data_IF_995911520756
#
_entry.id   IF_995911520756
#
_cell.length_a   1.000
_cell.length_b   1.000
_cell.length_c   1.000
_cell.angle_alpha   90.00
_cell.angle_beta   90.00
_cell.angle_gamma   90.00
#
_symmetry.space_group_name_H-M   'P 1'
#
loop_
_entity.id
_entity.type
_entity.pdbx_description
1 polymer ?
#
# COMPACT_ATOMS: atom_id res chain seq x y z
N UNK A 1 11.21 4.44 -2.00
CA UNK A 1 11.65 3.48 -2.93
C UNK A 1 10.91 3.44 -4.09
N UNK A 2 11.82 2.68 -5.07
CA UNK A 2 11.75 3.22 -6.82
C UNK A 2 10.72 2.07 -7.28
N UNK A 3 9.75 2.19 -8.73
CA UNK A 3 8.94 1.84 -9.42
C UNK A 3 9.64 -0.07 -9.27
N UNK A 4 10.76 -0.06 -9.54
CA UNK A 4 11.24 -1.33 -9.24
C UNK A 4 11.00 -2.24 -7.97
N UNK A 5 11.51 -1.34 -7.01
CA UNK A 5 11.50 -2.23 -5.63
C UNK A 5 10.12 -2.64 -4.98
N UNK A 6 8.69 -1.52 -5.56
CA UNK A 6 7.52 -1.58 -4.91
C UNK A 6 6.99 -3.17 -5.98
N UNK A 7 7.31 -2.95 -7.63
CA UNK A 7 6.88 -3.80 -8.70
C UNK A 7 7.18 -5.65 -8.03
N UNK A 8 8.59 -5.52 -7.58
CA UNK A 8 8.95 -6.94 -7.21
C UNK A 8 8.39 -6.77 -5.73
N UNK A 9 8.15 -6.06 -5.00
CA UNK A 9 7.24 -6.26 -3.77
C UNK A 9 6.10 -6.51 -3.54
N UNK A 10 5.25 -6.24 -4.88
CA UNK A 10 4.13 -6.74 -5.37
C UNK A 10 3.75 -8.08 -5.67
N UNK A 11 4.82 -8.28 -6.35
CA UNK A 11 4.91 -9.59 -7.36
C UNK A 11 5.18 -10.66 -6.60
N UNK A 12 5.47 -10.64 -5.20
CA UNK A 12 6.13 -11.23 -3.49
C UNK A 12 4.68 -11.46 -2.99
N UNK A 13 4.29 -10.19 -3.01
CA UNK A 13 3.22 -10.80 -2.45
C UNK A 13 1.56 -10.97 -2.65
N UNK A 14 1.57 -10.68 -4.38
CA UNK A 14 0.72 -11.51 -5.21
C UNK A 14 1.18 -13.11 -5.19
N UNK A 15 2.64 -13.27 -5.52
CA UNK A 15 2.66 -14.80 -5.01
C UNK A 15 2.63 -15.76 -3.67
N UNK A 16 2.77 -14.91 -2.55
CA UNK A 16 2.22 -15.36 -0.87
C UNK A 16 1.06 -15.26 -1.05
N UNK A 17 0.16 -14.50 -1.90
CA UNK A 17 -1.80 -14.44 -1.17
C UNK A 17 -1.94 -15.77 -2.16
N UNK A 18 -1.26 -15.89 -3.89
CA UNK A 18 -2.05 -16.85 -4.31
C UNK A 18 -2.93 -16.81 -4.93
N UNK A 19 -4.75 -16.99 -4.45
CA UNK A 19 -5.49 -16.64 -4.73
C UNK A 19 -6.62 -15.76 -3.89
N UNK A 20 -6.63 -14.63 -4.32
CA UNK A 20 -7.17 -13.38 -3.70
C UNK A 20 -8.13 -13.56 -2.74
N UNK A 21 -9.52 -14.54 -3.58
CA UNK A 21 -10.51 -14.25 -2.85
C UNK A 21 -10.75 -15.30 -2.35
N UNK A 22 -9.65 -16.61 -1.44
CA UNK A 22 -9.64 -17.09 -0.27
C UNK A 22 -8.59 -16.28 0.74
N UNK A 23 -7.94 -15.49 0.29
CA UNK A 23 -6.94 -14.69 1.77
C UNK A 23 -7.73 -14.07 2.76
N UNK A 24 -7.46 -13.63 3.69
CA UNK A 24 -7.94 -12.92 4.62
C UNK A 24 -8.41 -11.19 3.80
N UNK A 25 -8.46 -10.93 4.56
CA UNK A 25 -8.85 -9.17 4.54
C UNK A 25 -7.39 -8.61 5.04
N UNK A 26 -6.49 -8.79 5.31
CA UNK A 26 -5.05 -8.19 6.04
C UNK A 26 -4.15 -8.46 4.53
N UNK A 27 -3.84 -9.69 3.97
CA UNK A 27 -3.13 -10.10 2.88
C UNK A 27 -3.78 -9.50 1.65
N UNK A 28 -5.62 -9.44 1.34
CA UNK A 28 -5.81 -8.72 0.61
C UNK A 28 -5.57 -7.38 0.88
N UNK A 29 -5.63 -6.87 1.87
CA UNK A 29 -5.12 -5.32 1.51
C UNK A 29 -3.78 -4.91 1.49
N UNK A 30 -3.26 -6.11 1.54
CA UNK A 30 -1.24 -5.51 1.41
C UNK A 30 -0.97 -5.85 0.25
N UNK A 31 -1.95 -6.61 -0.67
CA UNK A 31 -1.69 -6.55 -1.83
C UNK A 31 -2.45 -5.51 -2.80
N UNK A 32 -3.18 -4.69 -2.02
CA UNK A 32 -3.84 -4.08 -3.18
C UNK A 32 -3.22 -2.59 -2.63
N UNK A 33 -2.23 -2.48 -1.49
CA UNK A 33 -1.67 -1.02 -1.27
C UNK A 33 -0.32 -1.50 -2.21
N UNK A 34 0.25 -2.44 -1.88
CA UNK A 34 1.69 -2.50 -3.60
C UNK A 34 0.49 -2.30 -4.37
N UNK A 35 -0.36 -2.45 -5.01
CA UNK A 35 -0.41 -1.99 -6.26
C UNK A 35 -1.12 -0.66 -6.19
N UNK A 36 -1.11 0.02 -5.43
CA UNK A 36 -1.59 1.38 -5.08
C UNK A 36 -0.31 2.09 -5.36
N UNK A 37 0.74 1.41 -4.71
CA UNK A 37 1.73 2.43 -4.39
C UNK A 37 2.85 2.26 -5.83
N UNK A 38 2.91 0.95 -6.42
CA UNK A 38 3.15 0.87 -7.93
C UNK A 38 2.38 1.55 -8.77
N UNK A 39 0.96 1.73 -9.04
CA UNK A 39 0.89 2.38 -9.97
C UNK A 39 0.90 3.88 -9.90
N UNK A 40 1.35 4.77 -8.37
CA UNK A 40 1.22 6.18 -8.06
C UNK A 40 2.74 6.07 -8.64
N UNK A 41 3.91 5.67 -9.00
CA UNK A 41 5.30 5.56 -9.25
C UNK A 41 5.41 5.68 -10.42
N UNK A 42 4.63 4.70 -10.81
CA UNK A 42 4.07 4.81 -12.70
C UNK A 42 3.95 5.96 -13.18
N UNK A 43 2.75 6.79 -12.62
CA UNK A 43 2.59 8.81 -12.87
C UNK A 43 3.46 9.05 -12.62
N UNK A 44 4.26 9.43 -11.80
CA UNK A 44 5.06 10.25 -10.72
C UNK A 44 6.83 10.42 -10.65
N UNK A 45 6.93 9.02 -11.33
CA UNK A 45 8.17 8.88 -11.55
C UNK A 45 10.06 9.37 -10.65
N UNK A 46 9.59 9.49 -9.53
CA UNK A 46 10.30 10.00 -8.57
C UNK A 46 10.22 8.75 -7.07
N UNK A 47 10.85 8.78 -6.28
CA UNK A 47 10.98 7.99 -5.30
C UNK A 47 9.84 7.86 -4.28
N UNK A 48 9.18 7.07 -3.86
CA UNK A 48 7.81 6.98 -3.19
C UNK A 48 8.63 7.02 -1.50
N UNK A 49 8.05 7.42 -0.77
CA UNK A 49 8.39 8.07 0.53
C UNK A 49 6.48 8.36 1.36
N UNK A 50 6.39 7.33 2.11
CA UNK A 50 5.10 7.32 3.04
C UNK A 50 4.95 8.27 3.93
N UNK A 51 5.69 9.03 4.52
CA UNK A 51 5.70 10.44 4.70
C UNK A 51 5.10 11.66 4.10
N UNK A 52 5.13 11.17 2.89
CA UNK A 52 4.67 12.56 1.98
C UNK A 52 3.36 11.82 1.34
N UNK A 53 2.69 10.78 1.00
CA UNK A 53 2.10 10.00 0.35
C UNK A 53 0.31 10.82 0.91
N UNK A 54 0.07 11.27 0.09
CA UNK A 54 -1.36 11.83 0.74
C UNK A 54 -2.19 10.78 1.14
N UNK A 55 -2.31 9.83 0.81
CA UNK A 55 -3.33 8.74 1.11
C UNK A 55 -3.54 8.02 2.41
N UNK A 56 -1.56 7.77 2.98
CA UNK A 56 -1.31 7.48 3.81
C UNK A 56 -1.12 8.35 4.86
N UNK A 57 -1.49 9.57 4.94
CA UNK A 57 -1.33 10.84 5.67
C UNK A 57 -2.78 11.25 6.34
N UNK A 58 -3.69 10.60 5.27
CA UNK A 58 -5.32 10.31 5.72
C UNK A 58 -5.67 9.30 6.27
N UNK A 59 -4.69 8.20 6.61
CA UNK A 59 -5.47 6.95 7.14
C UNK A 59 -4.65 7.07 8.47
N UNK A 60 -3.76 7.52 8.50
CA UNK A 60 -2.74 8.27 9.76
C UNK A 60 -3.87 9.47 10.84
N UNK A 61 -4.60 10.39 10.13
CA UNK A 61 -4.58 10.70 10.41
C UNK A 61 -6.27 10.84 11.21
N UNK A 62 -6.89 9.99 10.50
CA UNK A 62 -8.34 9.37 10.64
C UNK A 62 -8.18 8.57 12.09
N UNK A 63 -7.15 7.71 11.97
CA UNK A 63 -6.20 6.58 13.45
C UNK A 63 -6.30 7.75 14.39
N UNK A 64 -5.72 8.60 14.13
CA UNK A 64 -5.67 9.53 14.96
C UNK A 64 -6.91 10.13 16.00
N UNK A 65 -7.75 10.94 14.90
CA UNK A 65 -8.71 11.54 15.25
C UNK A 65 -9.58 10.45 16.16
N UNK A 66 -9.85 9.11 15.32
CA UNK A 66 -10.37 7.95 16.37
C UNK A 66 -10.12 7.42 17.72
N UNK A 67 -8.91 7.79 17.79
CA UNK A 67 -8.15 7.53 19.24
C UNK A 67 -8.91 8.61 20.22
N UNK A 68 -8.70 10.36 19.58
CA UNK A 68 -8.53 10.82 20.42
C UNK A 68 -10.39 11.14 21.12
N UNK A 69 -10.74 10.21 20.20
CA UNK A 69 -12.67 10.65 20.70
C UNK A 69 -12.95 9.11 21.42
N UNK A 70 -12.30 8.21 21.64
CA UNK A 70 -12.62 7.47 22.28
C UNK A 70 -12.14 6.83 23.83
#
# INVERSE_FOLDING_TARGET
MTHHQTADALEAAEEAAGDLDTVDMGTRAEVAEWRRITDLLFDHGGPYAPETDAFVQGQLTARKNHRDTA
#
